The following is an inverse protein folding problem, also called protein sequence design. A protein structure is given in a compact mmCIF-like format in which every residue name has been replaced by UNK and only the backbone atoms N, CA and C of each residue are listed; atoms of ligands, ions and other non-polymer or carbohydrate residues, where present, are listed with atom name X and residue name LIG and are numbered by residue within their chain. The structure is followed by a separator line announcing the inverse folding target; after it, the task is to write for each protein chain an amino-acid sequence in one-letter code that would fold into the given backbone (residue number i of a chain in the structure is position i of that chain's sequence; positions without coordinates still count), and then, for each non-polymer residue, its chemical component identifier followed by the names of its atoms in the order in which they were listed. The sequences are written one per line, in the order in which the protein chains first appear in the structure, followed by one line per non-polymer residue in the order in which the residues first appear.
data_IF_543260586423
#
_entry.id   IF_543260586423
#
_cell.length_a   1.000
_cell.length_b   1.000
_cell.length_c   1.000
_cell.angle_alpha   90.00
_cell.angle_beta   90.00
_cell.angle_gamma   90.00
#
_symmetry.space_group_name_H-M   'P 1'
#
loop_
_entity.id
_entity.type
_entity.pdbx_description
1 polymer ?
#
# COMPACT_ATOMS: atom_id res chain seq x y z
N UNK A 1 -21.74 -6.36 -22.13
CA UNK A 1 -20.83 -6.40 -21.25
C UNK A 1 -20.34 -4.91 -21.01
N UNK A 2 -20.59 -4.21 -19.88
CA UNK A 2 -19.87 -3.34 -19.23
C UNK A 2 -18.56 -4.03 -19.04
N UNK A 3 -17.40 -3.46 -19.80
CA UNK A 3 -15.88 -3.95 -19.12
C UNK A 3 -15.95 -3.51 -18.05
N UNK A 4 -16.02 -4.04 -16.58
CA UNK A 4 -15.72 -3.64 -15.70
C UNK A 4 -13.84 -3.47 -15.11
N UNK A 5 -14.00 -2.52 -15.89
CA UNK A 5 -12.45 -1.82 -15.64
C UNK A 5 -11.92 -1.83 -13.95
N UNK A 6 -10.69 -2.27 -14.06
CA UNK A 6 -10.13 -2.91 -12.48
C UNK A 6 -10.01 -1.01 -12.23
N UNK A 7 -10.35 -0.94 -10.84
CA UNK A 7 -10.18 0.45 -9.78
C UNK A 7 -8.91 0.62 -10.16
N UNK A 8 -8.84 2.04 -10.83
CA UNK A 8 -7.57 2.46 -11.42
C UNK A 8 -6.58 2.88 -10.48
N UNK A 9 -6.88 3.12 -9.15
CA UNK A 9 -6.16 3.01 -7.65
C UNK A 9 -5.24 1.64 -7.62
N UNK A 10 -6.09 0.81 -7.50
CA UNK A 10 -5.76 -0.76 -7.12
C UNK A 10 -4.73 -1.10 -8.48
N UNK A 11 -5.18 -0.67 -9.82
CA UNK A 11 -4.01 -0.97 -10.63
C UNK A 11 -2.84 -0.13 -10.79
N UNK A 12 -2.85 1.21 -10.08
CA UNK A 12 -1.36 2.16 -10.03
C UNK A 12 -0.80 1.69 -9.43
N UNK A 13 -1.31 1.22 -7.92
CA UNK A 13 -0.81 0.62 -6.68
C UNK A 13 -0.09 -0.66 -7.25
N UNK A 14 -0.64 -1.73 -7.85
CA UNK A 14 -0.23 -2.71 -8.65
C UNK A 14 1.05 -2.80 -9.22
N UNK A 15 0.89 -2.14 -10.32
CA UNK A 15 2.39 -1.51 -11.41
C UNK A 15 3.42 -0.75 -10.86
N UNK A 16 3.17 -0.30 -9.33
CA UNK A 16 4.17 0.18 -8.73
C UNK A 16 5.08 -1.26 -8.00
N UNK A 17 4.16 -1.81 -7.73
CA UNK A 17 4.29 -3.11 -6.40
C UNK A 17 4.63 -4.46 -7.40
N UNK A 18 4.24 -4.92 -8.45
CA UNK A 18 4.44 -5.80 -9.19
C UNK A 18 6.04 -5.67 -9.53
N UNK A 19 7.17 -4.95 -10.23
CA UNK A 19 8.35 -4.88 -9.99
C UNK A 19 9.48 -5.89 -9.02
N UNK A 20 8.66 -5.23 -7.39
CA UNK A 20 9.07 -5.18 -6.36
C UNK A 20 9.38 -6.66 -5.55
N UNK A 21 8.24 -7.62 -6.68
CA UNK A 21 7.87 -8.67 -5.82
C UNK A 21 8.22 -10.02 -6.09
N UNK A 22 9.99 -9.82 -6.40
CA UNK A 22 11.03 -10.81 -6.41
C UNK A 22 9.84 -12.17 -6.82
N UNK A 23 10.28 -13.31 -5.90
CA UNK A 23 9.62 -14.50 -6.25
C UNK A 23 8.19 -14.05 -6.00
N UNK A 24 7.60 -13.46 -5.34
CA UNK A 24 6.07 -13.77 -4.78
C UNK A 24 5.36 -13.78 -6.09
N UNK A 25 3.88 -14.74 -5.61
CA UNK A 25 2.98 -14.59 -6.63
C UNK A 25 2.38 -13.75 -7.23
N UNK A 26 1.99 -13.41 -8.43
CA UNK A 26 1.44 -12.39 -8.42
C UNK A 26 -0.26 -11.92 -8.14
N UNK A 27 -1.05 -12.89 -7.47
CA UNK A 27 -2.06 -12.80 -6.55
C UNK A 27 -1.88 -12.55 -5.24
N UNK A 28 -0.53 -12.55 -4.53
CA UNK A 28 -0.53 -11.88 -3.53
C UNK A 28 0.27 -10.20 -3.82
N UNK A 29 0.94 -9.70 -4.60
CA UNK A 29 0.44 -8.55 -5.18
C UNK A 29 -0.79 -7.95 -5.54
N UNK A 30 -1.30 -8.50 -5.96
CA UNK A 30 -3.36 -8.33 -6.45
C UNK A 30 -3.58 -7.79 -5.14
N UNK A 31 -3.46 -8.59 -3.92
CA UNK A 31 -4.29 -8.93 -2.51
C UNK A 31 -3.48 -7.82 -1.87
N UNK A 32 -2.58 -7.46 -2.00
CA UNK A 32 -1.46 -6.58 -1.35
C UNK A 32 -2.04 -5.03 -2.26
N UNK A 33 -2.58 -4.92 -2.95
CA UNK A 33 -2.55 -3.48 -3.78
C UNK A 33 -3.85 -3.80 -3.65
N UNK A 34 -4.89 -4.65 -3.82
CA UNK A 34 -6.29 -4.33 -3.52
C UNK A 34 -6.81 -3.69 -1.84
N UNK A 35 -5.83 -4.14 -0.79
CA UNK A 35 -5.71 -3.23 0.56
C UNK A 35 -5.20 -2.35 0.60
N UNK A 36 -4.13 -2.17 -0.13
CA UNK A 36 -3.68 -0.73 0.03
C UNK A 36 -4.84 0.18 -0.69
N UNK A 37 -5.55 -0.05 -1.82
CA UNK A 37 -6.35 0.82 -2.46
C UNK A 37 -7.66 1.23 -1.32
N UNK A 38 -8.09 0.42 -0.76
CA UNK A 38 -8.96 0.09 0.61
C UNK A 38 -8.03 1.07 1.30
N UNK A 39 -7.26 1.02 2.23
CA UNK A 39 -6.47 2.03 2.75
C UNK A 39 -6.97 3.99 2.07
N UNK A 40 -6.18 3.91 1.15
CA UNK A 40 -6.02 4.82 0.10
C UNK A 40 -7.27 5.39 0.30
N UNK A 41 -8.64 4.81 -0.05
CA UNK A 41 -9.70 5.56 -0.08
C UNK A 41 -10.86 5.74 1.17
N UNK A 42 -9.91 4.78 2.09
CA UNK A 42 -10.59 4.89 3.57
C UNK A 42 -9.95 6.35 3.83
N UNK A 43 -8.33 6.61 3.66
CA UNK A 43 -7.91 7.95 4.61
C UNK A 43 -7.99 9.01 3.57
N UNK A 44 -8.91 9.02 2.08
CA UNK A 44 -8.74 10.70 1.66
C UNK A 44 -10.25 10.19 0.80
N UNK A 45 -11.60 9.29 0.95
CA UNK A 45 -12.04 9.20 0.24
C UNK A 45 -12.47 8.15 -1.61
N UNK A 46 -12.80 8.14 -1.71
CA UNK A 46 -13.89 7.37 -3.03
C UNK A 46 -13.44 7.84 -4.18
N UNK A 47 -13.48 8.95 -4.29
CA UNK A 47 -12.74 9.98 -5.18
C UNK A 47 -11.05 10.46 -5.59
N UNK A 48 -10.70 9.90 -4.73
CA UNK A 48 -9.03 10.06 -4.98
C UNK A 48 -8.29 9.43 -6.81
N UNK A 49 -7.71 10.31 -7.24
CA UNK A 49 -6.85 9.90 -8.44
C UNK A 49 -6.02 8.73 -8.26
N UNK A 50 -5.77 7.93 -9.69
CA UNK A 50 -4.86 7.63 -9.54
C UNK A 50 -3.65 7.73 -9.26
N UNK A 51 -3.37 9.20 -10.56
CA UNK A 51 -2.09 10.27 -10.52
C UNK A 51 -1.91 11.05 -8.85
N UNK A 52 -2.82 10.98 -7.96
CA UNK A 52 -2.41 11.27 -6.91
C UNK A 52 -1.75 10.33 -6.02
N UNK A 53 -1.58 8.80 -5.63
CA UNK A 53 -0.99 7.87 -5.25
C UNK A 53 0.21 7.63 -5.98
N UNK A 54 1.31 7.50 -5.24
CA UNK A 54 2.56 7.19 -6.18
C UNK A 54 3.16 6.35 -4.35
N UNK A 55 4.04 4.83 -4.75
CA UNK A 55 4.64 3.96 -4.02
C UNK A 55 6.48 4.39 -3.88
N UNK A 56 6.66 4.91 -2.89
CA UNK A 56 8.00 5.38 -3.39
C UNK A 56 8.95 4.38 -1.81
N UNK A 57 10.12 4.10 -2.28
CA UNK A 57 11.10 3.15 -1.58
C UNK A 57 11.87 3.39 -1.53
N UNK A 58 13.17 4.11 -0.36
CA UNK A 58 14.19 4.57 0.58
C UNK A 58 15.02 3.70 0.82
N UNK A 59 16.22 3.69 0.27
CA UNK A 59 17.11 3.03 1.55
C UNK A 59 17.41 3.64 3.07
N UNK A 60 17.21 2.99 4.09
CA UNK A 60 17.05 3.42 5.54
C UNK A 60 18.99 3.16 5.61
N UNK A 61 19.98 4.18 6.14
CA UNK A 61 21.02 3.71 6.15
C UNK A 61 21.39 4.20 7.95
N UNK A 62 22.66 3.39 8.31
CA UNK A 62 23.10 3.80 9.45
C UNK A 62 24.30 5.09 9.55
N UNK A 63 24.84 5.30 10.94
CA UNK A 63 25.54 6.37 11.37
C UNK A 63 26.68 6.27 10.10
N UNK A 64 27.45 5.40 9.97
CA UNK A 64 28.57 5.03 8.90
C UNK A 64 27.52 4.80 7.51
N UNK A 65 26.55 5.09 6.70
CA UNK A 65 26.45 5.24 5.60
C UNK A 65 26.29 3.86 4.97
N UNK A 66 25.92 3.13 5.83
CA UNK A 66 25.93 1.18 5.86
C UNK A 66 24.47 1.22 5.85
N UNK A 67 24.10 -0.04 4.45
CA UNK A 67 22.53 -0.25 4.18
C UNK A 67 21.84 -0.82 5.34
N UNK A 68 21.29 -0.39 6.21
CA UNK A 68 20.43 -0.89 7.22
C UNK A 68 18.99 -1.84 6.74
N UNK A 69 18.30 -1.12 6.00
CA UNK A 69 17.06 -1.97 4.94
C UNK A 69 16.49 -1.23 3.98
N UNK A 70 15.53 -0.99 4.29
CA UNK A 70 14.26 -0.05 3.19
C UNK A 70 13.37 0.06 3.89
N UNK A 71 12.54 1.05 3.39
CA UNK A 71 11.49 2.12 3.67
C UNK A 71 10.63 2.19 2.57
N UNK A 72 9.63 1.74 2.78
CA UNK A 72 8.35 1.54 1.93
C UNK A 72 7.50 2.70 2.00
N UNK A 73 6.67 3.37 1.46
CA UNK A 73 5.46 4.62 1.57
C UNK A 73 4.55 4.44 0.72
N UNK A 74 3.39 4.54 0.89
CA UNK A 74 1.97 5.07 -0.07
C UNK A 74 1.71 6.37 0.41
N UNK A 75 1.59 7.02 -0.80
CA UNK A 75 1.16 8.54 -0.06
C UNK A 75 0.20 9.23 -1.05
N UNK A 76 -0.90 9.55 -0.41
CA UNK A 76 -1.74 10.52 -1.68
C UNK A 76 -0.84 12.09 -1.61
N UNK A 77 -1.10 12.46 -3.07
CA UNK A 77 -0.37 13.77 -3.18
C UNK A 77 -1.77 14.77 -3.23
N UNK A 78 -1.79 15.76 -3.04
CA UNK A 78 -2.16 16.62 -2.81
C UNK A 78 -1.46 18.41 -3.80
N UNK A 79 -1.59 19.52 -3.41
CA UNK A 79 -1.04 20.14 -3.83
C UNK A 79 0.64 20.14 -3.89
N UNK A 80 1.52 21.19 -4.38
CA UNK A 80 2.87 20.87 -4.21
C UNK A 80 2.87 20.94 -3.08
N UNK A 81 4.08 20.41 -2.49
CA UNK A 81 4.83 19.93 -1.30
C UNK A 81 3.76 19.18 -0.37
N UNK A 82 2.41 19.07 -0.57
CA UNK A 82 1.41 18.43 0.72
C UNK A 82 0.92 17.19 0.03
N UNK A 83 1.66 16.44 1.14
CA UNK A 83 1.64 14.75 0.97
C UNK A 83 0.64 14.29 1.97
N UNK A 84 0.08 13.29 2.20
CA UNK A 84 -0.15 12.25 3.14
C UNK A 84 0.32 11.01 3.28
N UNK A 85 1.00 10.41 3.81
CA UNK A 85 1.57 9.06 3.98
C UNK A 85 0.40 8.33 4.71
N UNK A 86 -0.22 6.98 4.10
CA UNK A 86 -1.42 6.22 4.21
C UNK A 86 -0.73 4.99 5.12
N UNK A 87 0.58 4.59 4.29
CA UNK A 87 1.15 3.43 5.29
C UNK A 87 2.65 3.66 5.15
N UNK A 88 2.95 2.95 5.54
CA UNK A 88 5.03 3.24 5.71
C UNK A 88 5.22 2.00 6.38
N UNK A 89 6.29 0.96 5.93
CA UNK A 89 7.02 -0.13 6.62
C UNK A 89 8.39 0.30 5.86
N UNK A 90 8.98 0.06 7.28
CA UNK A 90 10.61 -0.32 7.44
C UNK A 90 10.60 -2.04 7.14
N UNK A 91 12.09 -2.59 6.51
CA UNK A 91 12.14 -3.77 6.62
C UNK A 91 13.40 -3.71 6.41
N UNK A 92 14.58 -4.73 7.41
CA UNK A 92 15.57 -5.33 7.25
C UNK A 92 16.03 -5.31 5.84
N UNK A 93 17.56 -5.15 5.66
CA UNK A 93 18.53 -5.56 4.77
C UNK A 93 18.09 -7.00 3.98
N UNK A 94 17.67 -7.06 3.01
CA UNK A 94 17.76 -8.54 2.48
C UNK A 94 16.20 -9.08 2.54
N UNK A 95 15.38 -8.10 3.06
CA UNK A 95 13.76 -8.17 3.00
C UNK A 95 12.93 -7.81 1.96
N UNK A 96 11.65 -8.36 1.82
CA UNK A 96 11.15 -7.87 0.52
C UNK A 96 10.15 -6.81 1.07
N UNK A 97 10.32 -5.49 1.04
CA UNK A 97 9.13 -4.73 0.92
C UNK A 97 7.94 -4.75 0.94
N UNK A 98 7.28 -5.18 -0.46
CA UNK A 98 6.44 -5.97 -0.26
C UNK A 98 5.42 -6.60 0.24
N UNK A 99 6.55 -7.44 1.26
CA UNK A 99 6.16 -8.66 2.13
C UNK A 99 5.88 -7.85 3.17
N UNK A 100 7.01 -7.24 3.96
CA UNK A 100 6.86 -6.06 4.73
C UNK A 100 5.42 -5.36 4.83
N UNK A 101 5.03 -4.49 3.48
CA UNK A 101 3.77 -3.94 3.24
C UNK A 101 2.64 -4.92 4.10
N UNK A 102 2.85 -5.91 3.20
CA UNK A 102 1.83 -6.58 3.50
C UNK A 102 1.59 -7.09 4.57
N UNK A 103 2.29 -7.49 5.34
CA UNK A 103 2.17 -7.88 7.14
C UNK A 103 1.32 -6.61 7.24
N UNK A 104 1.75 -5.02 7.05
CA UNK A 104 1.67 -3.98 7.64
C UNK A 104 0.03 -4.02 7.08
N UNK A 105 -0.27 -3.81 6.39
CA UNK A 105 -1.38 -3.28 5.61
C UNK A 105 -2.81 -4.31 6.07
N UNK A 106 -2.28 -5.78 6.20
CA UNK A 106 -3.03 -6.25 6.55
C UNK A 106 -3.49 -6.49 8.42
N UNK A 107 -2.51 -6.09 8.85
CA UNK A 107 -2.80 -5.82 10.58
C UNK A 107 -4.36 -4.54 9.80
N UNK A 108 -3.31 -3.20 9.88
CA UNK A 108 -4.55 -2.18 9.45
C UNK A 108 -6.12 -2.31 9.08
N UNK A 109 -5.68 -3.08 8.10
CA UNK A 109 -7.57 -3.60 7.55
C UNK A 109 -7.96 -4.40 8.79
N UNK A 110 -7.43 -5.38 9.06
CA UNK A 110 -8.06 -6.06 9.95
C UNK A 110 -8.41 -5.15 11.18
N UNK A 111 -7.41 -4.49 11.80
CA UNK A 111 -8.28 -3.04 13.19
C UNK A 111 -9.58 -2.00 12.05
N UNK A 112 -9.48 -2.11 11.02
CA UNK A 112 -10.49 -1.30 10.87
C UNK A 112 -11.32 -1.70 10.71
N UNK A 113 -11.85 -2.92 10.02
CA UNK A 113 -12.64 -3.68 9.39
C UNK A 113 -13.37 -4.14 11.11
N UNK A 114 -12.53 -4.44 12.03
CA UNK A 114 -12.49 -4.93 13.26
C UNK A 114 -13.59 -3.69 14.09
N UNK A 115 -13.34 -2.17 13.61
CA UNK A 115 -13.71 -1.26 14.08
C UNK A 115 -14.91 -0.41 13.94
N UNK A 116 -15.20 -0.76 12.52
CA UNK A 116 -16.43 0.19 11.70
C UNK A 116 -16.88 -0.78 10.77
N UNK A 117 -16.57 -1.95 10.30
CA UNK A 117 -17.32 -2.94 9.71
C UNK A 117 -18.77 -3.35 10.30
N UNK A 118 -19.50 -2.40 11.51
CA UNK A 118 -20.53 -3.25 12.01
C UNK A 118 -21.86 -3.23 11.24
N UNK A 119 -21.80 -1.86 9.94
CA UNK A 119 -23.36 -1.97 9.65
C UNK A 119 -23.50 -2.63 8.47
N UNK A 120 -22.74 -4.00 8.28
CA UNK A 120 -22.69 -5.20 7.07
C UNK A 120 -22.97 -6.43 7.71
N UNK A 121 -22.40 -7.40 6.86
CA UNK A 121 -22.21 -9.19 6.94
C UNK A 121 -21.28 -9.06 7.16
N UNK A 122 -20.64 -8.78 8.05
CA UNK A 122 -19.28 -8.66 8.99
C UNK A 122 -19.65 -9.75 10.15
N UNK A 123 -19.65 -10.38 9.90
CA UNK A 123 -19.81 -11.52 11.08
C UNK A 123 -18.60 -11.58 12.04
N UNK A 124 -18.69 -11.12 13.15
CA UNK A 124 -17.96 -10.74 14.33
C UNK A 124 -17.64 -11.67 15.42
#
# INVERSE_FOLDING_TARGET
MENVFPDPVHQQIFSHLSPRRGELPIHVVETIAGNISFLVKYTAGYKVLPSQVSVSVVDVRGPDNGLLGHKAMVCIHGAPGRFKVVVTKEVAYGRNVVIGLSEKVDRVVREIVSKEGNDGFGDF
#
